data_IF_639924804113
#
_entry.id   IF_639924804113
#
_cell.length_a   1.000
_cell.length_b   1.000
_cell.length_c   1.000
_cell.angle_alpha   90.00
_cell.angle_beta   90.00
_cell.angle_gamma   90.00
#
_symmetry.space_group_name_H-M   'P 1'
#
loop_
_entity.id
_entity.type
_entity.pdbx_description
1 polymer ?
#
# COMPACT_ATOMS: atom_id res chain seq x y z
N UNK A 1 5.97 -6.93 66.12
CA UNK A 1 4.96 -7.34 64.88
C UNK A 1 5.45 -6.34 63.85
N UNK A 2 5.60 -7.02 63.01
CA UNK A 2 6.32 -5.56 61.46
C UNK A 2 5.37 -6.20 60.71
N UNK A 3 4.74 -5.23 60.04
CA UNK A 3 3.92 -5.60 59.08
C UNK A 3 4.23 -4.75 57.70
N UNK A 4 3.97 -6.04 56.68
CA UNK A 4 4.90 -6.09 55.22
C UNK A 4 3.42 -5.58 54.59
N UNK A 5 3.84 -4.37 53.87
CA UNK A 5 2.22 -3.97 52.98
C UNK A 5 3.17 -4.60 51.90
N UNK A 6 2.35 -5.20 51.00
CA UNK A 6 2.84 -5.76 49.51
C UNK A 6 2.64 -4.66 48.52
N UNK A 7 3.95 -4.32 47.52
CA UNK A 7 3.72 -3.68 46.52
C UNK A 7 3.30 -4.33 45.73
N UNK A 8 1.77 -4.05 45.07
CA UNK A 8 1.73 -4.49 43.84
C UNK A 8 1.90 -3.48 42.40
N UNK A 9 2.53 -4.24 42.11
CA UNK A 9 2.95 -3.49 40.70
C UNK A 9 2.30 -3.82 39.58
N UNK A 10 1.59 -2.61 39.57
CA UNK A 10 0.91 -2.51 38.16
C UNK A 10 1.37 -2.11 37.22
N UNK A 11 1.80 -3.62 35.78
CA UNK A 11 2.46 -3.35 34.75
C UNK A 11 1.87 -3.15 34.12
N UNK A 12 1.37 -2.05 33.59
CA UNK A 12 0.52 -1.35 32.46
C UNK A 12 1.76 -1.68 30.97
N UNK A 13 1.19 -3.02 30.62
CA UNK A 13 1.42 -3.03 29.25
C UNK A 13 0.46 -2.33 28.15
N UNK A 14 1.38 -1.09 28.16
CA UNK A 14 0.94 -0.59 27.35
C UNK A 14 1.32 -1.48 25.48
N UNK A 15 0.68 -2.08 24.97
CA UNK A 15 0.37 -2.17 23.66
C UNK A 15 0.61 -1.16 22.62
N UNK A 16 1.80 -1.16 22.55
CA UNK A 16 2.34 -0.15 21.34
C UNK A 16 1.87 -0.76 19.81
N UNK A 17 0.63 -0.65 19.79
CA UNK A 17 0.01 -0.46 18.34
C UNK A 17 0.49 -0.25 17.39
N UNK A 18 1.64 -1.14 16.84
CA UNK A 18 2.25 -0.37 15.58
C UNK A 18 1.39 -0.04 14.58
N UNK A 19 0.89 1.10 14.54
CA UNK A 19 -0.12 1.63 13.53
C UNK A 19 1.24 1.14 11.98
N UNK A 20 0.76 0.43 11.34
CA UNK A 20 1.22 -0.26 10.18
C UNK A 20 0.74 0.84 8.95
N UNK A 21 1.58 1.72 7.89
CA UNK A 21 1.59 2.38 7.22
C UNK A 21 0.58 1.82 6.27
N UNK A 22 -0.34 1.95 5.79
CA UNK A 22 -2.18 1.78 5.04
C UNK A 22 -2.17 0.61 5.16
N UNK A 23 -2.37 0.01 6.62
CA UNK A 23 -2.19 -1.15 6.45
C UNK A 23 -4.16 -1.91 6.40
N UNK A 24 -5.15 -0.94 6.65
CA UNK A 24 -6.51 -1.12 6.34
C UNK A 24 -6.70 -1.04 4.84
N UNK A 25 -6.15 0.10 3.84
CA UNK A 25 -6.02 0.00 2.72
C UNK A 25 -5.37 -1.31 1.89
N UNK A 26 -4.51 -1.77 2.44
CA UNK A 26 -3.96 -2.73 1.50
C UNK A 26 -4.71 -4.10 1.80
N UNK A 27 -5.52 -4.33 2.92
CA UNK A 27 -5.79 -5.54 3.30
C UNK A 27 -6.80 -5.38 2.37
N UNK A 28 -7.87 -4.29 2.10
CA UNK A 28 -8.95 -3.87 1.39
C UNK A 28 -8.66 -4.27 -0.23
N UNK A 29 -7.70 -3.69 -0.63
CA UNK A 29 -6.76 -3.93 -2.09
C UNK A 29 -6.80 -5.84 -2.44
N UNK A 30 -5.82 -5.85 -1.05
CA UNK A 30 -6.27 -7.98 -1.76
C UNK A 30 -7.70 -8.51 -1.55
N UNK A 31 -8.52 -7.69 -1.00
CA UNK A 31 -9.67 -8.71 -0.59
C UNK A 31 -10.55 -8.18 -1.90
N UNK A 32 -10.69 -6.80 -2.46
CA UNK A 32 -10.71 -7.06 -3.62
C UNK A 32 -10.27 -7.52 -4.87
N UNK A 33 -9.25 -7.63 -4.82
CA UNK A 33 -8.43 -8.95 -5.76
C UNK A 33 -8.68 -10.29 -5.48
N UNK A 34 -8.72 -10.45 -4.48
CA UNK A 34 -8.99 -12.15 -4.39
C UNK A 34 -10.36 -12.19 -4.28
N UNK A 35 -11.67 -11.62 -4.61
CA UNK A 35 -13.00 -11.95 -5.07
C UNK A 35 -13.11 -12.21 -6.83
N UNK A 36 -11.92 -11.76 -7.73
CA UNK A 36 -11.27 -11.66 -8.76
C UNK A 36 -10.59 -12.66 -9.18
N UNK A 37 -9.86 -13.37 -8.31
CA UNK A 37 -9.57 -14.89 -8.51
C UNK A 37 -9.86 -16.24 -9.14
N UNK A 38 -9.53 -16.78 -10.47
CA UNK A 38 -9.97 -17.41 -10.66
C UNK A 38 -9.74 -19.06 -9.12
N UNK A 39 -10.89 -19.98 -9.93
CA UNK A 39 -10.60 -20.99 -9.05
C UNK A 39 -9.00 -21.53 -9.15
N UNK A 40 -8.36 -21.74 -9.82
CA UNK A 40 -7.29 -22.29 -10.74
C UNK A 40 -6.59 -21.76 -9.52
N UNK A 41 -6.32 -20.23 -10.23
CA UNK A 41 -5.27 -19.34 -9.11
C UNK A 41 -5.31 -19.86 -7.61
N UNK A 42 -6.46 -19.98 -7.35
CA UNK A 42 -6.71 -19.76 -5.77
C UNK A 42 -5.40 -21.57 -5.51
N UNK A 43 -6.29 -21.99 -5.57
CA UNK A 43 -5.58 -23.41 -5.74
C UNK A 43 -4.02 -23.38 -6.03
N UNK A 44 -3.68 -22.40 -6.86
CA UNK A 44 -2.51 -22.41 -6.52
C UNK A 44 -1.65 -21.51 -5.65
N UNK A 45 -2.15 -20.43 -5.72
CA UNK A 45 -1.74 -20.18 -4.28
C UNK A 45 -1.76 -20.57 -2.94
N UNK A 46 -2.60 -21.19 -2.84
CA UNK A 46 -2.54 -22.28 -1.45
C UNK A 46 -1.89 -23.38 -1.56
N UNK A 47 -0.75 -23.55 -2.76
CA UNK A 47 0.39 -24.48 -2.15
C UNK A 47 1.79 -23.41 -1.77
N UNK A 48 1.58 -22.30 -1.96
CA UNK A 48 2.90 -21.10 -1.74
C UNK A 48 2.30 -20.25 -0.50
N UNK A 49 0.78 -19.96 -0.01
CA UNK A 49 0.52 -19.64 0.73
C UNK A 49 -0.31 -19.97 1.81
N UNK A 50 -0.19 -20.15 3.10
CA UNK A 50 -0.87 -21.05 3.78
C UNK A 50 -1.86 -20.00 4.73
N UNK A 51 -2.30 -19.01 4.14
CA UNK A 51 -3.67 -18.35 4.26
C UNK A 51 -3.97 -17.73 3.33
N UNK A 52 -5.04 -16.52 3.32
CA UNK A 52 -5.71 -15.84 2.49
C UNK A 52 -4.49 -14.26 1.90
N UNK A 53 -4.33 -14.19 0.73
CA UNK A 53 -3.90 -13.05 0.51
C UNK A 53 -3.58 -11.48 1.41
N UNK A 54 -5.12 -11.72 1.69
CA UNK A 54 -5.19 -10.12 3.08
C UNK A 54 -4.52 -10.36 3.98
N UNK A 55 -4.10 -11.47 4.74
CA UNK A 55 -3.59 -11.44 5.53
C UNK A 55 -1.76 -11.52 5.24
N UNK A 56 -1.53 -11.17 4.19
CA UNK A 56 0.01 -11.06 3.44
C UNK A 56 -0.07 -9.49 3.12
N UNK A 57 -1.07 -8.74 3.16
CA UNK A 57 -1.44 -7.78 2.88
C UNK A 57 -0.42 -6.78 3.51
N UNK A 58 -0.37 -6.76 4.68
CA UNK A 58 0.36 -5.81 5.42
C UNK A 58 2.50 -6.64 5.72
N UNK A 59 2.25 -7.68 5.31
CA UNK A 59 3.99 -8.04 5.54
C UNK A 59 4.84 -7.75 5.29
N UNK A 60 5.13 -6.83 4.56
CA UNK A 60 6.39 -6.63 3.70
C UNK A 60 6.39 -5.27 4.88
N UNK A 61 5.83 -4.68 5.42
CA UNK A 61 5.98 -3.47 6.61
C UNK A 61 6.41 -4.09 7.77
N UNK A 62 5.42 -5.07 8.21
CA UNK A 62 5.91 -6.03 9.31
C UNK A 62 7.66 -6.10 9.30
N UNK A 63 7.81 -6.59 8.30
CA UNK A 63 8.96 -7.81 8.43
C UNK A 63 10.41 -6.76 7.52
N UNK A 64 9.84 -5.75 7.37
CA UNK A 64 10.98 -4.55 6.49
C UNK A 64 12.39 -4.27 7.74
N UNK A 65 11.95 -4.17 8.88
CA UNK A 65 12.64 -3.70 9.84
C UNK A 65 13.45 -4.61 10.48
N UNK A 66 15.10 -4.37 10.53
CA UNK A 66 15.83 -5.51 11.54
C UNK A 66 15.86 -7.17 10.73
N UNK A 67 15.08 -7.26 10.27
CA UNK A 67 15.39 -8.61 9.10
C UNK A 67 16.23 -8.36 7.92
N UNK A 68 16.22 -9.76 7.20
CA UNK A 68 16.95 -9.86 5.92
C UNK A 68 16.46 -9.27 5.04
N UNK A 69 15.12 -8.89 5.42
CA UNK A 69 13.93 -8.33 3.90
C UNK A 69 14.28 -6.71 4.29
N UNK A 70 15.41 -5.59 4.87
CA UNK A 70 15.62 -4.42 5.07
C UNK A 70 15.85 -3.87 3.50
N UNK A 71 16.36 -4.46 2.85
CA UNK A 71 16.34 -4.32 1.22
C UNK A 71 15.43 -3.81 1.08
N UNK A 72 14.15 -4.27 1.08
CA UNK A 72 12.92 -3.52 0.55
C UNK A 72 12.42 -2.45 1.37
N UNK A 73 13.02 -2.01 2.04
CA UNK A 73 12.35 -0.43 3.07
C UNK A 73 12.29 0.67 1.96
N UNK A 74 12.72 0.62 0.68
CA UNK A 74 12.73 2.17 -0.23
C UNK A 74 11.62 1.20 -1.35
N UNK A 75 11.53 -0.09 -1.41
CA UNK A 75 10.33 -0.38 -2.59
C UNK A 75 9.24 0.10 -2.43
N UNK A 76 8.82 0.51 -1.46
CA UNK A 76 7.43 1.33 -1.19
C UNK A 76 6.83 2.45 -2.18
N UNK A 77 8.17 3.08 -2.49
CA UNK A 77 7.98 4.29 -2.86
C UNK A 77 8.11 4.84 -4.44
N UNK A 78 7.08 5.22 -4.90
CA UNK A 78 7.17 5.68 -6.69
C UNK A 78 8.60 7.42 -6.90
N UNK A 79 9.29 7.75 -7.81
CA UNK A 79 9.96 8.67 -7.56
C UNK A 79 9.44 9.26 -9.06
N UNK A 80 8.93 10.08 -9.36
CA UNK A 80 8.41 10.92 -10.40
C UNK A 80 9.73 12.08 -10.78
N UNK A 81 9.94 12.05 -11.76
CA UNK A 81 11.15 12.75 -12.78
C UNK A 81 10.40 14.48 -12.95
N UNK A 82 11.71 15.42 -13.22
CA UNK A 82 11.00 16.73 -13.66
C UNK A 82 10.15 16.48 -14.96
N UNK A 83 9.91 15.56 -15.52
CA UNK A 83 9.29 15.73 -17.02
C UNK A 83 7.69 14.61 -16.85
N UNK A 84 7.48 14.40 -15.14
CA UNK A 84 6.55 13.63 -14.91
C UNK A 84 6.48 12.31 -15.24
N UNK A 85 7.72 11.62 -15.38
CA UNK A 85 7.96 9.93 -15.78
C UNK A 85 8.73 9.29 -14.85
N UNK A 86 8.16 8.29 -14.50
CA UNK A 86 8.76 7.44 -13.12
C UNK A 86 9.96 6.77 -13.66
N UNK A 87 10.90 7.77 -13.13
CA UNK A 87 12.61 7.79 -13.23
C UNK A 87 13.39 6.26 -12.75
N UNK A 88 12.36 5.47 -11.99
CA UNK A 88 13.58 4.20 -11.29
C UNK A 88 14.42 4.33 -10.96
N UNK A 89 14.90 5.73 -10.16
CA UNK A 89 16.42 6.05 -10.32
C UNK A 89 17.02 5.20 -8.48
N UNK A 90 18.01 4.59 -8.84
CA UNK A 90 18.69 4.19 -7.66
C UNK A 90 18.90 5.14 -6.31
N UNK A 91 18.29 4.90 -5.40
CA UNK A 91 18.64 5.34 -3.99
C UNK A 91 20.32 5.44 -3.76
N UNK A 92 20.93 6.45 -2.90
CA UNK A 92 22.33 6.07 -2.95
C UNK A 92 22.27 4.89 -1.82
N UNK A 93 22.25 3.96 -1.77
CA UNK A 93 22.24 2.57 -1.02
C UNK A 93 22.10 1.37 -1.75
N UNK A 94 21.72 2.06 -3.33
CA UNK A 94 21.28 0.79 -4.56
C UNK A 94 20.19 0.47 -4.27
N UNK A 95 19.06 0.08 -3.30
CA UNK A 95 18.44 -0.24 -3.53
C UNK A 95 17.51 0.48 -4.27
N UNK A 96 16.78 0.15 -5.04
CA UNK A 96 15.81 0.67 -6.33
C UNK A 96 14.60 1.45 -5.82
N UNK A 97 13.84 2.17 -6.35
CA UNK A 97 12.60 2.07 -6.26
C UNK A 97 11.51 1.45 -6.91
N UNK A 98 10.10 1.02 -5.93
CA UNK A 98 9.29 0.28 -6.11
C UNK A 98 9.34 -0.20 -7.10
N UNK A 99 9.16 0.44 -8.59
CA UNK A 99 8.81 -0.09 -9.61
C UNK A 99 9.79 -0.71 -10.77
N UNK A 100 10.61 -0.44 -10.35
CA UNK A 100 11.67 -1.64 -11.34
C UNK A 100 11.84 -2.85 -10.24
N UNK A 101 12.08 -2.94 -8.96
CA UNK A 101 11.44 -4.15 -8.04
C UNK A 101 9.90 -5.00 -8.61
N UNK A 102 9.04 -4.54 -8.68
CA UNK A 102 7.70 -4.66 -8.85
C UNK A 102 8.10 -5.50 -10.66
N UNK A 103 8.91 -5.08 -11.24
CA UNK A 103 9.55 -4.94 -12.92
C UNK A 103 9.97 -6.60 -12.22
N UNK A 104 11.08 -6.39 -12.24
CA UNK A 104 11.84 -7.47 -11.76
C UNK A 104 10.91 -8.89 -11.00
N UNK A 105 9.90 -9.37 -9.72
CA UNK A 105 9.09 -10.03 -9.60
C UNK A 105 8.00 -10.04 -10.27
N UNK A 106 7.59 -9.29 -11.44
CA UNK A 106 6.77 -9.94 -12.04
C UNK A 106 7.20 -10.65 -13.28
N UNK A 107 8.31 -10.02 -13.90
CA UNK A 107 9.30 -11.09 -14.90
C UNK A 107 9.89 -12.59 -14.48
N UNK A 108 10.03 -12.25 -12.97
CA UNK A 108 10.69 -13.97 -12.58
C UNK A 108 9.11 -14.98 -12.23
N UNK A 109 8.05 -14.09 -11.66
CA UNK A 109 6.70 -14.90 -11.58
C UNK A 109 6.22 -15.29 -12.98
N UNK A 110 6.77 -14.75 -14.09
CA UNK A 110 5.89 -15.56 -15.29
C UNK A 110 6.55 -17.07 -15.52
N UNK A 111 8.11 -17.15 -14.65
CA UNK A 111 8.34 -18.46 -15.13
C UNK A 111 8.44 -19.25 -13.72
N UNK A 112 7.24 -18.71 -12.75
CA UNK A 112 7.19 -20.00 -11.33
C UNK A 112 7.61 -21.40 -10.95
N UNK A 113 7.18 -21.87 -11.72
CA UNK A 113 7.15 -23.26 -11.87
C UNK A 113 8.40 -23.81 -11.57
N UNK A 114 9.26 -22.98 -12.40
CA UNK A 114 10.76 -23.08 -12.45
C UNK A 114 11.77 -22.78 -11.19
N UNK A 115 10.94 -21.84 -10.22
CA UNK A 115 11.33 -21.23 -9.15
C UNK A 115 11.60 -21.82 -7.82
N UNK A 116 12.16 -22.20 -7.17
CA UNK A 116 12.31 -22.56 -5.70
C UNK A 116 10.89 -21.91 -4.61
N UNK A 117 9.77 -23.00 -4.47
CA UNK A 117 8.89 -22.25 -3.44
C UNK A 117 9.01 -21.30 -2.53
N UNK A 118 9.97 -21.21 -1.95
CA UNK A 118 10.92 -20.15 -1.18
C UNK A 118 10.60 -18.52 -1.42
N UNK A 119 11.17 -18.98 -2.90
CA UNK A 119 11.14 -17.49 -3.48
C UNK A 119 9.75 -17.06 -3.94
N UNK A 120 9.03 -18.01 -4.74
CA UNK A 120 7.43 -18.01 -5.22
C UNK A 120 6.96 -17.12 -3.94
N UNK A 121 6.50 -17.92 -3.11
CA UNK A 121 6.42 -17.38 -1.34
C UNK A 121 6.65 -15.86 -1.37
N UNK A 122 8.07 -15.44 -1.09
CA UNK A 122 8.41 -14.21 -0.82
C UNK A 122 8.43 -13.60 -2.01
N UNK A 123 8.17 -13.57 -3.05
CA UNK A 123 7.60 -13.07 -4.65
C UNK A 123 6.29 -12.46 -4.36
N UNK A 124 5.26 -13.31 -4.20
CA UNK A 124 3.83 -13.32 -3.74
C UNK A 124 3.89 -12.55 -2.46
N UNK A 125 4.33 -12.09 -1.51
CA UNK A 125 4.69 -11.45 -0.47
C UNK A 125 4.10 -9.89 -0.40
N UNK A 126 6.09 -9.72 -1.43
CA UNK A 126 5.97 -8.29 -1.91
C UNK A 126 4.98 -8.02 -3.07
N UNK A 127 4.76 -8.85 -3.94
CA UNK A 127 3.54 -8.44 -4.84
C UNK A 127 2.61 -7.98 -4.29
N UNK A 128 2.10 -8.47 -3.39
CA UNK A 128 0.74 -8.15 -2.55
C UNK A 128 0.85 -6.86 -1.93
N UNK A 129 1.50 -6.76 -1.16
CA UNK A 129 1.95 -5.10 -0.54
C UNK A 129 2.41 -4.16 -1.81
N UNK A 130 3.09 -4.31 -2.58
CA UNK A 130 3.95 -3.47 -3.60
C UNK A 130 3.02 -2.84 -4.32
N UNK A 131 1.57 -3.79 -4.66
CA UNK A 131 0.75 -3.03 -6.05
C UNK A 131 -0.12 -2.20 -5.15
N UNK A 132 -0.11 -2.39 -3.53
CA UNK A 132 -0.63 -1.27 -3.17
C UNK A 132 -0.20 0.16 -2.74
N UNK A 133 1.03 -0.28 -2.50
CA UNK A 133 2.14 1.28 -2.52
C UNK A 133 2.15 1.91 -3.59
N UNK A 134 2.18 1.36 -5.08
CA UNK A 134 2.07 2.10 -6.26
C UNK A 134 0.84 2.60 -6.48
N UNK A 135 0.16 2.53 -5.37
CA UNK A 135 -1.26 3.20 -5.67
C UNK A 135 -1.82 3.98 -4.46
N UNK A 136 -0.80 4.22 -3.14
CA UNK A 136 -1.10 5.20 -2.33
C UNK A 136 -0.75 6.74 -3.12
N UNK A 137 -1.41 7.64 -2.76
CA UNK A 137 -1.59 9.12 -3.25
C UNK A 137 -0.27 9.14 -2.48
N UNK A 138 0.17 8.99 -1.42
CA UNK A 138 1.33 9.74 -0.69
C UNK A 138 2.56 8.76 -1.01
N UNK A 139 2.86 7.89 -1.44
CA UNK A 139 4.10 7.12 -2.05
C UNK A 139 4.79 7.09 -3.15
N UNK A 140 4.47 9.19 -3.61
CA UNK A 140 5.04 9.22 -4.81
C UNK A 140 5.71 10.55 -4.37
N UNK A 141 7.33 10.46 -4.67
CA UNK A 141 8.11 11.61 -4.69
C UNK A 141 7.86 12.63 -6.23
N UNK A 142 7.77 13.68 -6.10
CA UNK A 142 7.60 14.11 -7.11
C UNK A 142 8.66 14.99 -7.47
N UNK A 143 9.86 14.87 -8.25
CA UNK A 143 10.91 15.93 -8.58
C UNK A 143 10.78 17.59 -8.78
N UNK A 144 9.38 18.42 -9.07
CA UNK A 144 8.79 19.44 -9.18
C UNK A 144 8.73 20.15 -7.78
N UNK A 145 8.65 19.10 -6.75
CA UNK A 145 8.26 19.54 -5.39
C UNK A 145 9.21 20.44 -4.09
N UNK A 146 9.10 20.61 -3.56
CA UNK A 146 10.13 21.96 -3.08
C UNK A 146 11.06 20.79 -2.12
N UNK A 147 12.56 20.78 -3.26
CA UNK A 147 13.39 19.84 -2.36
C UNK A 147 13.66 18.65 -3.16
N UNK A 148 13.10 18.84 -4.53
CA UNK A 148 13.29 17.32 -5.46
C UNK A 148 12.89 16.17 -4.97
N UNK A 149 13.15 15.21 -5.67
CA UNK A 149 12.84 13.92 -5.81
C UNK A 149 13.73 13.17 -4.10
N UNK A 150 14.54 13.53 -3.54
CA UNK A 150 15.45 13.06 -2.65
C UNK A 150 14.76 14.16 -1.06
N UNK A 151 14.13 14.90 -1.70
CA UNK A 151 13.07 15.83 -0.16
C UNK A 151 11.86 14.85 -0.25
N UNK A 152 11.38 14.65 0.49
CA UNK A 152 10.29 14.10 1.43
C UNK A 152 9.25 15.06 1.73
N UNK A 153 9.06 15.82 0.49
CA UNK A 153 7.80 17.05 0.70
C UNK A 153 6.52 16.65 1.17
N UNK A 154 6.15 15.81 0.81
CA UNK A 154 4.96 15.26 1.68
C UNK A 154 4.80 14.55 2.88
N UNK A 155 6.25 14.61 3.66
CA UNK A 155 6.48 14.71 5.04
C UNK A 155 6.29 15.69 6.09
N UNK A 156 5.63 16.59 5.32
CA UNK A 156 5.33 18.28 5.84
C UNK A 156 4.71 17.91 7.28
N UNK A 157 4.28 18.60 8.47
CA UNK A 157 3.47 18.22 9.26
C UNK A 157 2.10 19.10 9.12
N UNK A 158 1.30 18.86 9.65
CA UNK A 158 -0.08 19.65 9.70
C UNK A 158 -0.84 19.50 10.92
N UNK A 159 -1.86 20.48 11.59
CA UNK A 159 -2.70 19.85 12.07
C UNK A 159 -3.97 18.51 11.64
N UNK A 160 -3.71 17.55 12.09
CA UNK A 160 -5.17 16.44 12.05
C UNK A 160 -6.08 16.69 13.65
N UNK A 161 -7.22 16.60 13.53
CA UNK A 161 -7.82 16.17 14.23
C UNK A 161 -7.29 17.44 15.96
N UNK A 162 -6.70 18.31 15.50
CA UNK A 162 -5.60 18.84 16.89
C UNK A 162 -4.61 18.33 17.00
N UNK A 163 -3.74 17.22 16.15
CA UNK A 163 -3.17 16.53 16.87
C UNK A 163 -1.99 17.01 15.75
N UNK A 164 -0.47 17.17 15.78
CA UNK A 164 0.72 17.32 14.65
C UNK A 164 0.85 15.98 14.64
N UNK A 165 0.64 16.12 12.69
CA UNK A 165 0.45 14.34 12.29
C UNK A 165 1.25 14.82 11.10
N UNK A 166 2.50 13.79 10.33
CA UNK A 166 3.01 13.80 8.92
C UNK A 166 1.97 14.21 7.68
N UNK A 167 1.65 14.62 6.80
CA UNK A 167 0.63 14.45 5.72
C UNK A 167 1.35 13.44 5.00
N UNK A 168 2.10 12.31 4.56
CA UNK A 168 1.85 11.71 4.27
C UNK A 168 1.62 10.21 4.98
N UNK A 169 2.43 10.25 6.17
CA UNK A 169 1.31 9.09 7.18
C UNK A 169 -0.47 9.45 7.55
N UNK A 170 -1.27 10.78 7.01
CA UNK A 170 -2.51 10.85 6.96
C UNK A 170 -2.90 9.90 5.98
N UNK A 171 -2.72 10.32 4.55
CA UNK A 171 -2.90 9.05 3.43
C UNK A 171 -2.64 7.58 3.57
N UNK A 172 -1.42 7.21 4.11
CA UNK A 172 -0.83 6.53 4.22
C UNK A 172 -1.73 5.36 5.70
N UNK A 173 -2.31 5.89 6.48
CA UNK A 173 -3.30 5.51 7.69
C UNK A 173 -4.55 5.86 7.47
N UNK A 174 -4.87 7.14 7.45
CA UNK A 174 -6.13 7.77 7.69
C UNK A 174 -7.26 7.91 6.77
N UNK A 175 -6.55 8.29 5.60
CA UNK A 175 -7.26 8.43 4.11
C UNK A 175 -8.67 7.20 3.83
N UNK A 176 -8.49 6.06 4.05
CA UNK A 176 -9.01 4.65 3.77
C UNK A 176 -10.35 4.38 5.07
N UNK A 177 -10.03 4.57 6.28
CA UNK A 177 -10.95 4.41 7.39
C UNK A 177 -11.63 6.35 7.38
N UNK A 178 -11.29 7.55 6.94
CA UNK A 178 -11.50 8.71 7.83
C UNK A 178 -12.36 8.99 6.24
N UNK A 179 -12.05 8.69 4.99
CA UNK A 179 -13.03 8.59 3.79
C UNK A 179 -14.06 8.19 3.67
N UNK A 180 -14.33 6.78 4.52
CA UNK A 180 -15.96 6.29 4.83
C UNK A 180 -15.45 5.32 6.10
N UNK A 181 -16.14 6.16 6.79
CA UNK A 181 -16.07 5.40 8.61
C UNK A 181 -16.92 4.47 8.71
N UNK A 182 -18.28 4.49 8.24
CA UNK A 182 -19.12 3.34 8.47
C UNK A 182 -18.76 2.20 7.69
N UNK A 183 -18.09 2.20 6.37
CA UNK A 183 -17.73 0.96 5.91
C UNK A 183 -16.52 0.51 6.07
N UNK A 184 -16.03 1.22 6.76
CA UNK A 184 -14.51 1.06 7.35
C UNK A 184 -14.55 -0.07 8.68
N UNK A 185 -15.70 -0.21 9.29
CA UNK A 185 -15.69 -1.20 10.16
C UNK A 185 -16.01 -2.04 10.06
N UNK A 186 -16.85 -2.65 8.45
CA UNK A 186 -16.73 -4.19 7.89
C UNK A 186 -15.49 -3.87 6.84
N UNK A 187 -14.46 -4.82 6.88
CA UNK A 187 -13.55 -5.06 5.60
C UNK A 187 -13.90 -5.53 4.31
N UNK A 188 -15.36 -6.38 4.23
CA UNK A 188 -15.64 -6.82 3.30
C UNK A 188 -17.27 -6.26 2.83
N UNK A 189 -18.05 -5.90 3.49
CA UNK A 189 -18.92 -4.63 2.93
C UNK A 189 -18.45 -3.32 2.42
N UNK A 190 -16.95 -2.84 3.03
CA UNK A 190 -16.05 -2.07 2.21
C UNK A 190 -16.12 -1.92 0.83
N UNK A 191 -15.11 -3.47 0.44
CA UNK A 191 -14.80 -4.40 -0.32
C UNK A 191 -16.02 -4.41 -1.40
N UNK A 192 -17.10 -4.54 -1.08
CA UNK A 192 -18.25 -4.32 -2.09
C UNK A 192 -18.85 -3.41 -2.51
N UNK A 193 -18.61 -2.26 -1.66
CA UNK A 193 -18.76 -1.43 -2.33
C UNK A 193 -18.10 -0.83 -2.68
N UNK A 194 -16.54 -0.52 -2.99
CA UNK A 194 -15.77 -0.48 -3.85
C UNK A 194 -15.36 -1.19 -5.05
N UNK A 195 -15.46 -2.56 -4.86
CA UNK A 195 -16.16 -3.38 -6.41
C UNK A 195 -17.49 -3.21 -7.25
N UNK A 196 -17.65 -1.69 -7.08
CA UNK A 196 -19.06 -1.36 -7.70
C UNK A 196 -19.23 -1.48 -9.26
N UNK A 197 -18.10 -1.77 -9.98
CA UNK A 197 -17.48 -1.39 -11.39
C UNK A 197 -18.06 -2.77 -12.19
N UNK A 198 -18.33 -2.47 -13.41
CA UNK A 198 -18.53 -3.24 -14.10
C UNK A 198 -17.67 -4.06 -14.56
N UNK A 199 -17.85 -5.38 -15.60
CA UNK A 199 -16.68 -6.11 -16.16
C UNK A 199 -15.68 -5.24 -16.75
N UNK A 200 -16.46 -4.52 -17.70
CA UNK A 200 -15.61 -3.71 -18.52
C UNK A 200 -14.90 -2.65 -18.37
N UNK A 201 -15.39 -1.44 -17.00
CA UNK A 201 -14.55 -0.83 -16.50
C UNK A 201 -13.53 -1.72 -15.52
N UNK A 202 -14.00 -2.65 -15.06
CA UNK A 202 -12.71 -3.69 -14.67
C UNK A 202 -11.48 -3.71 -15.20
N UNK A 203 -11.60 -4.43 -16.44
CA UNK A 203 -10.92 -4.96 -17.25
C UNK A 203 -10.04 -3.71 -17.80
N UNK A 204 -10.95 -2.49 -17.82
CA UNK A 204 -10.06 -1.60 -18.49
C UNK A 204 -9.27 -0.85 -17.54
N UNK A 205 -9.76 -0.80 -16.32
CA UNK A 205 -8.65 -0.19 -15.28
C UNK A 205 -7.27 -1.15 -14.61
N UNK A 206 -7.57 -2.20 -14.84
CA UNK A 206 -6.61 -3.34 -14.76
C UNK A 206 -5.66 -3.22 -15.48
N UNK A 207 -5.96 -3.09 -16.93
CA UNK A 207 -4.47 -2.67 -17.96
C UNK A 207 -3.23 -2.18 -17.89
N UNK A 208 -2.31 -2.42 -18.30
CA UNK A 208 -0.92 -1.89 -18.29
C UNK A 208 0.28 -2.73 -17.62
N UNK A 209 1.12 -1.91 -17.41
CA UNK A 209 2.39 -2.60 -16.11
C UNK A 209 2.52 -1.27 -15.62
N UNK A 210 3.56 -1.80 -14.80
CA UNK A 210 4.01 -0.94 -13.13
C UNK A 210 4.56 0.56 -13.82
N UNK A 211 5.16 0.61 -14.81
CA UNK A 211 5.71 2.29 -15.43
C UNK A 211 4.08 2.76 -16.04
N UNK A 212 3.45 2.10 -16.45
CA UNK A 212 2.21 2.84 -17.39
C UNK A 212 1.47 3.60 -15.24
N UNK A 213 0.85 2.43 -14.46
CA UNK A 213 0.54 2.57 -13.30
C UNK A 213 0.83 3.59 -12.77
N UNK A 214 1.90 3.84 -12.62
CA UNK A 214 2.93 5.00 -12.21
C UNK A 214 2.82 6.02 -12.83
N UNK A 215 2.82 6.42 -13.89
CA UNK A 215 2.30 7.73 -14.24
C UNK A 215 0.95 7.99 -14.17
N UNK A 216 0.51 7.06 -14.03
CA UNK A 216 -1.66 7.23 -13.41
C UNK A 216 -1.98 7.95 -12.32
N UNK A 217 -0.93 6.94 -11.44
CA UNK A 217 -1.19 7.25 -9.63
C UNK A 217 -0.61 8.08 -9.45
N UNK A 218 0.72 9.14 -10.31
CA UNK A 218 1.02 10.29 -10.34
C UNK A 218 0.55 11.82 -10.43
N UNK A 219 0.05 11.20 -11.75
CA UNK A 219 -0.83 12.51 -11.82
C UNK A 219 -2.43 12.44 -11.46
N UNK A 220 -2.63 11.66 -10.94
CA UNK A 220 -4.41 11.29 -10.63
C UNK A 220 -3.73 11.77 -8.76
N UNK A 221 -2.77 11.20 -8.28
CA UNK A 221 -2.50 11.86 -6.80
C UNK A 221 -1.60 13.36 -6.78
N UNK A 222 -1.46 14.21 -7.91
CA UNK A 222 -0.46 14.94 -7.68
C UNK A 222 -1.12 15.91 -7.02
N UNK A 223 -2.36 16.37 -7.10
CA UNK A 223 -3.40 17.36 -6.29
C UNK A 223 -3.49 17.47 -5.09
N UNK A 224 -2.90 15.98 -4.42
CA UNK A 224 -2.95 16.40 -3.31
C UNK A 224 -1.94 17.26 -2.22
N UNK A 225 -0.76 17.66 -2.72
CA UNK A 225 0.10 18.89 -2.40
C UNK A 225 -0.43 19.98 -3.17
N UNK A 226 -1.73 19.82 -3.49
CA UNK A 226 -2.48 21.46 -3.44
C UNK A 226 -3.60 21.29 -2.58
N UNK A 227 -4.02 20.81 -2.28
CA UNK A 227 -5.23 20.29 -1.06
C UNK A 227 -4.72 20.68 0.35
N UNK A 228 -3.59 20.63 0.52
CA UNK A 228 -3.28 20.94 2.10
C UNK A 228 -1.69 21.51 1.69
N UNK A 229 -1.13 22.35 2.80
CA UNK A 229 0.20 22.67 3.01
C UNK A 229 0.62 22.53 4.23
N UNK A 230 1.91 22.98 4.57
CA UNK A 230 2.32 23.02 6.50
C UNK A 230 1.74 23.65 6.87
N UNK A 231 1.71 23.26 7.89
CA UNK A 231 1.07 23.85 9.40
C UNK A 231 -0.86 24.05 8.79
N UNK A 232 -1.12 23.60 8.26
CA UNK A 232 -2.67 23.69 7.85
C UNK A 232 -3.69 22.80 9.11
N UNK A 233 -4.87 22.98 9.13
CA UNK A 233 -5.58 22.40 10.13
C UNK A 233 -6.73 21.58 8.94
N UNK A 234 -6.47 20.38 9.16
CA UNK A 234 -7.55 19.78 8.37
C UNK A 234 -8.06 18.47 9.50
N UNK A 235 -9.52 17.98 9.05
CA UNK A 235 -9.89 17.09 9.91
C UNK A 235 -11.01 16.05 9.49
N UNK A 236 -11.24 14.91 9.20
CA UNK A 236 -11.74 13.50 9.08
C UNK A 236 -12.97 14.34 7.28
N UNK A 237 -13.36 15.50 7.33
CA UNK A 237 -14.35 16.01 6.60
C UNK A 237 -12.83 16.26 5.21
N UNK A 238 -11.75 16.20 5.71
CA UNK A 238 -10.97 17.11 4.37
C UNK A 238 -11.18 15.09 3.77
N UNK A 239 -10.99 13.86 4.49
CA UNK A 239 -10.83 12.26 3.16
C UNK A 239 -11.77 12.25 3.19
N UNK A 240 -13.31 12.83 3.47
CA UNK A 240 -14.56 12.42 2.67
C UNK A 240 -15.05 13.52 1.68
N UNK A 241 -14.31 14.52 1.54
CA UNK A 241 -14.48 15.47 0.34
C UNK A 241 -13.62 14.87 -1.24
N UNK A 242 -12.45 14.09 -0.78
CA UNK A 242 -11.28 13.63 -1.13
C UNK A 242 -11.46 11.82 -1.28
N UNK A 243 -12.54 11.38 -0.83
CA UNK A 243 -12.65 9.73 -1.16
C UNK A 243 -12.39 8.93 -2.75
N UNK A 244 -13.18 9.65 -3.33
CA UNK A 244 -12.68 9.40 -4.52
C UNK A 244 -12.00 9.01 -5.24
N UNK A 245 -11.00 9.71 -4.86
CA UNK A 245 -9.49 9.39 -4.94
C UNK A 245 -8.92 8.01 -4.58
N UNK A 246 -8.97 8.25 -2.96
CA UNK A 246 -8.64 6.63 -2.39
C UNK A 246 -9.50 5.53 -2.84
N UNK A 247 -10.41 5.70 -3.00
CA UNK A 247 -11.30 4.54 -3.39
C UNK A 247 -11.28 4.25 -4.95
N UNK A 248 -11.11 5.05 -6.03
CA UNK A 248 -10.27 4.72 -6.91
C UNK A 248 -9.01 4.08 -6.99
N UNK A 249 -8.12 4.56 -6.54
CA UNK A 249 -7.00 4.07 -6.22
C UNK A 249 -6.98 2.45 -5.98
N UNK A 250 -7.68 2.42 -4.45
CA UNK A 250 -7.82 1.07 -4.08
C UNK A 250 -8.73 -0.29 -5.26
N UNK A 251 -9.40 0.37 -5.62
CA UNK A 251 -10.08 -0.34 -6.50
C UNK A 251 -8.92 -0.87 -8.06
N UNK A 252 -8.02 0.27 -8.67
CA UNK A 252 -7.55 -0.53 -9.14
C UNK A 252 -6.39 -0.99 -9.05
N UNK A 253 -5.75 -0.90 -8.01
CA UNK A 253 -5.12 -1.88 -7.01
C UNK A 253 -5.15 -2.99 -7.03
N UNK A 254 -6.61 -3.25 -6.65
CA UNK A 254 -7.33 -4.76 -6.19
C UNK A 254 -7.31 -5.13 -7.57
N UNK A 255 -7.82 -4.65 -8.92
CA UNK A 255 -8.20 -5.59 -10.39
C UNK A 255 -6.83 -5.71 -10.91
N UNK A 256 -5.83 -4.95 -10.90
CA UNK A 256 -4.26 -4.99 -11.23
C UNK A 256 -3.29 -6.39 -10.40
N UNK A 257 -3.71 -6.01 -9.12
CA UNK A 257 -3.40 -7.28 -8.39
C UNK A 257 -3.72 -8.38 -8.84
N UNK A 258 -5.44 -9.00 -9.03
CA UNK A 258 -5.99 -9.90 -9.47
C UNK A 258 -5.82 -10.41 -10.73
N UNK A 259 -5.36 -9.45 -11.38
CA UNK A 259 -4.78 -10.04 -12.93
C UNK A 259 -3.77 -10.10 -12.84
N UNK A 260 -2.92 -9.58 -12.61
CA UNK A 260 -1.42 -10.58 -12.07
C UNK A 260 -0.93 -11.53 -11.79
N UNK A 261 -2.15 -12.35 -10.46
CA UNK A 261 -2.29 -13.32 -9.98
C UNK A 261 -3.10 -14.71 -11.14
N UNK A 262 -3.42 -13.88 -11.75
CA UNK A 262 -4.89 -14.70 -12.81
C UNK A 262 -3.63 -15.20 -14.02
N UNK A 263 -2.97 -14.13 -14.29
CA UNK A 263 -1.48 -14.49 -15.74
C UNK A 263 -1.02 -15.07 -15.17
N UNK A 264 -0.69 -15.59 -13.71
CA UNK A 264 0.69 -16.42 -13.16
C UNK A 264 0.02 -17.51 -13.29
N UNK A 265 -1.13 -18.11 -12.01
CA UNK A 265 -1.70 -19.28 -11.96
C UNK A 265 -2.54 -19.75 -12.56
N UNK A 266 -3.89 -18.90 -13.62
CA UNK A 266 -4.56 -19.53 -14.54
C UNK A 266 -3.86 -20.57 -15.93
N UNK A 267 -2.85 -20.00 -15.94
CA UNK A 267 -2.24 -21.04 -17.13
C UNK A 267 -1.70 -22.31 -16.53
#
# INVERSE_FOLDING_TARGET
MKRFLPIVFVVTLFSAQNVFAWGYAHKLIAAVAEKHLTERTQKNLNLYLDHSIVEYAEWMDVYRNGTPYHVSTWWHMITIDENGEPSGTTRPNGDGDGIPQMVRIINEMKDWRNLPDSLVNLNLKWMIHMVGDNHCPSHIFFADLPGGPQNRYGWFRLKYKGQTKAYHGLWDVQSTTDSNPELAKDLYAYRDYIDRYTKEERDAMAQGDPWSWARETAKSCRPIYDWAKPDDSIDQNFFIEHKDLTESQIAKAGYRLARLLNEFFDN
#
